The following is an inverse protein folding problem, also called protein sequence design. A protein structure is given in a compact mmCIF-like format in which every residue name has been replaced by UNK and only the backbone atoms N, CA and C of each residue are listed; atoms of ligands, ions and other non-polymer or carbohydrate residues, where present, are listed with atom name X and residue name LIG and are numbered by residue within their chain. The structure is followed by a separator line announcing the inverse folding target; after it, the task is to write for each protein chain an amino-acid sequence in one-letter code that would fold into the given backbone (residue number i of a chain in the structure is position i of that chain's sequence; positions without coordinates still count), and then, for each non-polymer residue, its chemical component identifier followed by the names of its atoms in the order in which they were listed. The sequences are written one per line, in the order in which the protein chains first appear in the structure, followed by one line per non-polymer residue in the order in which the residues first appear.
data_IF_158405695078
#
_entry.id   IF_158405695078
#
_cell.length_a   1.000
_cell.length_b   1.000
_cell.length_c   1.000
_cell.angle_alpha   90.00
_cell.angle_beta   90.00
_cell.angle_gamma   90.00
#
_symmetry.space_group_name_H-M   'P 1'
#
loop_
_entity.id
_entity.type
_entity.pdbx_description
1 polymer ?
#
# COMPACT_ATOMS: atom_id res chain seq x y z
N UNK A 1 6.11 -9.69 6.14
CA UNK A 1 4.83 -10.07 4.61
C UNK A 1 4.48 -8.33 4.65
N UNK A 2 4.22 -7.70 5.76
CA UNK A 2 3.73 -5.84 5.62
C UNK A 2 4.71 -5.57 4.87
N UNK A 3 5.85 -5.62 5.33
CA UNK A 3 7.14 -4.35 4.97
C UNK A 3 7.03 -4.60 3.10
N UNK A 4 6.54 -5.50 2.69
CA UNK A 4 7.11 -6.38 1.20
C UNK A 4 5.46 -5.61 0.83
N UNK A 5 4.53 -5.67 1.36
CA UNK A 5 2.48 -4.69 1.34
C UNK A 5 2.93 -3.49 1.29
N UNK A 6 3.77 -3.13 2.11
CA UNK A 6 4.42 -1.61 2.23
C UNK A 6 4.73 -1.03 0.92
N UNK A 7 6.04 -1.38 0.31
CA UNK A 7 6.51 -1.67 -0.95
C UNK A 7 5.82 -1.75 -1.82
N UNK A 8 5.13 -2.92 -2.28
CA UNK A 8 4.05 -2.75 -3.67
C UNK A 8 2.86 -1.77 -3.33
N UNK A 9 2.35 -1.18 -2.18
CA UNK A 9 1.31 0.01 -2.30
C UNK A 9 2.29 1.34 -2.68
N UNK A 10 3.92 1.66 -2.36
CA UNK A 10 4.07 2.43 -3.08
C UNK A 10 4.40 2.58 -4.78
N UNK A 11 5.52 1.23 -5.16
CA UNK A 11 5.69 0.63 -6.59
C UNK A 11 4.09 1.29 -7.32
N UNK A 12 2.90 0.48 -6.79
CA UNK A 12 1.91 0.60 -7.49
C UNK A 12 1.07 2.08 -7.67
N UNK A 13 1.32 3.01 -6.71
CA UNK A 13 1.53 4.35 -7.21
C UNK A 13 2.22 5.16 -8.08
N UNK A 14 3.16 4.46 -8.29
CA UNK A 14 4.62 4.51 -9.44
C UNK A 14 5.71 5.93 -8.81
N UNK A 15 5.44 5.50 -7.12
CA UNK A 15 6.24 6.50 -6.55
C UNK A 15 7.65 6.56 -6.38
N UNK A 16 8.70 7.24 -6.41
CA UNK A 16 10.29 6.91 -5.80
C UNK A 16 9.92 6.85 -4.34
N UNK A 17 11.05 6.18 -3.72
CA UNK A 17 11.31 6.00 -2.31
C UNK A 17 11.57 7.28 -1.54
N UNK A 18 12.28 8.42 -2.33
CA UNK A 18 11.77 10.30 -1.84
C UNK A 18 10.41 10.28 -1.77
N UNK A 19 9.76 10.01 -2.74
CA UNK A 19 8.22 10.96 -2.83
C UNK A 19 7.48 10.20 -2.01
N UNK A 20 7.39 8.48 -1.82
CA UNK A 20 6.45 8.24 -0.93
C UNK A 20 6.94 8.83 0.57
N UNK A 21 7.92 8.82 0.47
CA UNK A 21 8.58 9.28 1.70
C UNK A 21 8.19 10.07 2.69
N UNK A 22 8.21 11.99 1.59
CA UNK A 22 7.68 13.15 1.30
C UNK A 22 6.15 12.90 1.73
N UNK A 23 5.55 12.01 0.95
CA UNK A 23 4.02 12.02 0.52
C UNK A 23 3.79 11.81 2.25
N UNK A 24 4.08 10.97 2.98
CA UNK A 24 4.00 10.06 4.11
C UNK A 24 4.36 10.99 5.13
N UNK A 25 5.33 11.78 4.90
CA UNK A 25 6.16 12.85 5.98
C UNK A 25 6.92 11.80 7.15
N UNK A 26 7.49 11.16 6.43
CA UNK A 26 8.48 10.41 6.94
C UNK A 26 9.71 10.43 6.19
N UNK A 27 11.14 10.05 6.85
CA UNK A 27 12.47 9.98 6.48
C UNK A 27 12.58 9.13 5.32
N UNK A 28 13.45 9.38 4.44
CA UNK A 28 13.52 8.08 3.36
C UNK A 28 14.19 6.79 3.72
N UNK A 29 15.39 7.57 4.39
CA UNK A 29 16.03 6.11 5.62
C UNK A 29 15.18 5.40 6.31
N UNK A 30 13.91 5.77 7.03
CA UNK A 30 12.98 4.82 7.90
C UNK A 30 11.80 4.28 6.82
N UNK A 31 11.86 4.89 5.73
CA UNK A 31 10.70 4.68 5.26
C UNK A 31 11.20 3.22 4.33
N UNK A 32 12.49 2.89 3.86
CA UNK A 32 14.04 2.15 3.19
C UNK A 32 13.98 1.29 4.85
N UNK A 33 13.93 1.17 5.38
CA UNK A 33 14.01 0.57 6.83
C UNK A 33 12.64 -0.46 7.23
N UNK A 34 11.72 0.33 6.80
CA UNK A 34 10.40 -0.37 6.68
C UNK A 34 10.18 -1.92 5.78
N UNK A 35 10.67 -0.77 4.46
CA UNK A 35 10.28 -1.91 3.40
C UNK A 35 11.10 -3.04 3.40
N UNK A 36 12.43 -2.65 3.36
CA UNK A 36 13.26 -4.02 3.85
C UNK A 36 13.18 -5.46 5.07
N UNK A 37 12.10 -4.42 5.82
CA UNK A 37 11.93 -5.10 6.94
C UNK A 37 12.58 -5.46 8.39
N UNK A 38 13.92 -4.56 8.28
CA UNK A 38 14.29 -4.04 9.63
C UNK A 38 13.64 -3.52 10.48
N UNK A 39 13.10 -2.21 10.01
CA UNK A 39 11.88 -1.95 11.47
C UNK A 39 10.46 -2.59 10.90
N UNK A 40 9.98 -2.75 12.01
CA UNK A 40 8.38 -3.20 12.46
C UNK A 40 7.34 -1.70 11.97
N UNK A 41 6.79 -1.77 11.23
CA UNK A 41 6.10 -0.82 11.08
C UNK A 41 5.28 -0.53 12.22
N UNK A 42 5.28 0.63 12.68
CA UNK A 42 4.06 0.92 13.55
C UNK A 42 2.53 1.32 13.40
N UNK A 43 1.70 1.58 14.27
CA UNK A 43 -0.11 2.00 13.74
C UNK A 43 0.25 2.98 13.37
N UNK A 44 1.00 4.30 13.38
CA UNK A 44 1.06 5.41 13.51
C UNK A 44 1.60 5.36 11.67
N UNK A 45 2.72 4.68 11.23
CA UNK A 45 2.87 4.31 9.86
C UNK A 45 1.73 3.51 8.87
N UNK A 46 1.15 3.11 9.62
CA UNK A 46 0.11 2.29 8.79
C UNK A 46 -0.89 3.02 8.31
N UNK A 47 -1.55 4.29 9.72
CA UNK A 47 -2.29 4.92 9.27
C UNK A 47 -1.77 6.18 8.26
N UNK A 48 -0.37 6.35 8.64
CA UNK A 48 0.03 7.56 7.37
C UNK A 48 -0.29 7.13 6.04
N UNK A 49 0.27 5.39 5.98
CA UNK A 49 -0.24 4.92 4.91
C UNK A 49 -1.57 5.10 4.08
N UNK A 50 -2.39 4.67 5.32
CA UNK A 50 -4.06 4.61 4.95
C UNK A 50 -4.61 5.59 4.38
N UNK A 51 -4.29 7.31 5.28
CA UNK A 51 -4.30 8.70 4.64
C UNK A 51 -3.61 8.59 3.25
N UNK A 52 -2.24 8.62 2.84
CA UNK A 52 -1.44 8.84 1.82
C UNK A 52 -2.28 8.36 0.66
N UNK A 53 -2.78 7.08 1.03
CA UNK A 53 -2.95 6.05 -0.59
C UNK A 53 -4.75 6.08 -0.52
N UNK A 54 -4.89 6.44 0.58
CA UNK A 54 -7.00 6.10 0.42
C UNK A 54 -6.84 5.05 0.86
N UNK A 55 -6.49 4.04 1.50
CA UNK A 55 -7.02 2.67 2.16
C UNK A 55 -7.46 2.24 3.15
N UNK A 56 -7.79 1.75 3.46
CA UNK A 56 -8.89 1.89 4.98
C UNK A 56 -7.15 0.55 5.86
N UNK A 57 -7.29 1.42 7.21
CA UNK A 57 -6.50 1.16 7.80
C UNK A 57 -6.14 -0.59 8.38
N UNK A 58 -7.41 -0.69 7.96
CA UNK A 58 -7.98 -2.30 8.54
C UNK A 58 -7.35 -3.31 7.55
N UNK A 59 -7.26 -2.52 5.89
CA UNK A 59 -6.66 -3.91 5.49
C UNK A 59 -5.38 -3.94 5.75
N UNK A 60 -4.26 -2.96 6.38
CA UNK A 60 -2.94 -3.36 6.65
C UNK A 60 -2.73 -3.86 7.96
N UNK A 61 -3.71 -3.67 8.44
CA UNK A 61 -3.26 -4.52 10.18
C UNK A 61 -3.71 -6.05 9.73
N UNK A 62 -4.45 -6.67 8.69
CA UNK A 62 -4.61 -8.01 8.59
C UNK A 62 -3.12 -8.73 8.24
N UNK A 63 -1.79 -7.40 7.36
CA UNK A 63 -0.65 -7.95 6.97
C UNK A 63 0.38 -8.30 8.21
N UNK A 64 -0.27 -6.95 9.47
CA UNK A 64 0.64 -7.22 10.69
C UNK A 64 0.12 -8.62 11.26
N UNK A 65 -1.03 -9.09 11.24
CA UNK A 65 -1.84 -10.47 12.41
C UNK A 65 -1.25 -11.69 11.44
N UNK A 66 -1.72 -11.75 10.49
CA UNK A 66 -1.04 -12.82 9.95
C UNK A 66 0.54 -13.32 9.65
N UNK A 67 1.40 -11.76 10.13
CA UNK A 67 2.53 -12.45 10.40
C UNK A 67 3.07 -13.28 11.21
N UNK A 68 2.21 -13.61 12.36
CA UNK A 68 2.73 -13.82 13.40
C UNK A 68 1.30 -15.31 13.77
N UNK A 69 0.83 -15.13 13.22
CA UNK A 69 -0.63 -16.42 13.27
C UNK A 69 -0.48 -17.52 12.01
N UNK A 70 -0.76 -19.04 12.66
CA UNK A 70 -0.13 -19.84 11.64
C UNK A 70 -1.56 -19.66 10.55
N UNK A 71 -2.51 -20.22 9.53
CA UNK A 71 -3.09 -19.68 8.32
C UNK A 71 -4.21 -20.63 9.09
N UNK A 72 -5.11 -20.14 9.16
CA UNK A 72 -6.75 -20.61 9.34
C UNK A 72 -7.47 -20.21 7.77
N UNK A 73 -6.90 -20.71 6.91
CA UNK A 73 -6.92 -20.42 5.31
C UNK A 73 -8.09 -20.42 4.78
N UNK A 74 -9.37 -20.46 5.71
CA UNK A 74 -10.65 -20.49 4.48
C UNK A 74 -11.43 -19.07 5.06
N UNK A 75 -11.00 -18.82 6.29
CA UNK A 75 -11.88 -17.44 6.38
C UNK A 75 -11.17 -16.25 5.56
N UNK A 76 -9.47 -16.10 6.19
CA UNK A 76 -8.57 -15.23 5.21
C UNK A 76 -8.43 -15.00 3.90
N UNK A 77 -9.18 -15.96 3.44
CA UNK A 77 -8.69 -16.54 1.83
C UNK A 77 -10.00 -15.71 0.82
N UNK A 78 -11.20 -15.85 1.63
CA UNK A 78 -12.25 -15.11 1.28
C UNK A 78 -12.38 -13.54 1.10
N UNK A 79 -11.52 -13.09 2.33
CA UNK A 79 -11.88 -11.87 2.84
C UNK A 79 -10.52 -10.84 1.66
N UNK A 80 -9.43 -11.58 1.72
CA UNK A 80 -8.09 -11.14 0.60
C UNK A 80 -8.92 -11.37 -0.36
N UNK A 81 -9.62 -12.28 -1.46
CA UNK A 81 -10.68 -12.50 -2.53
C UNK A 81 -11.20 -11.05 -2.66
N UNK A 82 -12.27 -11.22 -1.75
CA UNK A 82 -13.12 -9.53 -1.99
C UNK A 82 -12.46 -8.37 -2.03
N UNK A 83 -11.54 -8.43 -0.84
CA UNK A 83 -10.51 -7.01 -1.40
C UNK A 83 -9.76 -6.84 -1.81
N UNK A 84 -9.61 -8.07 -2.91
CA UNK A 84 -8.26 -8.21 -4.35
C UNK A 84 -9.41 -7.82 -5.19
N UNK A 85 -10.10 -7.99 -5.21
CA UNK A 85 -11.95 -7.26 -6.11
C UNK A 85 -12.14 -5.95 -5.83
N UNK A 86 -11.60 -5.28 -4.80
CA UNK A 86 -11.92 -3.76 -4.65
C UNK A 86 -10.71 -3.02 -4.77
N UNK A 87 -9.83 -3.51 -5.04
CA UNK A 87 -9.04 -2.87 -5.15
C UNK A 87 -8.43 -2.98 -6.51
N UNK A 88 -8.66 -4.07 -7.22
CA UNK A 88 -8.95 -4.57 -8.95
C UNK A 88 -10.31 -3.19 -9.64
N UNK A 89 -11.68 -3.14 -8.57
CA UNK A 89 -12.68 -1.99 -9.01
C UNK A 89 -12.25 -0.64 -8.56
N UNK A 90 -11.20 -0.56 -7.81
CA UNK A 90 -10.77 0.86 -7.35
C UNK A 90 -9.32 1.29 -8.75
N UNK A 91 -8.45 0.42 -9.07
CA UNK A 91 -7.62 0.45 -10.42
C UNK A 91 -8.48 0.56 -11.18
N UNK A 92 -9.94 -0.64 -12.27
CA UNK A 92 -10.51 0.16 -12.94
C UNK A 92 -11.30 1.86 -12.98
N UNK A 93 -11.67 2.00 -11.95
CA UNK A 93 -12.28 3.52 -11.59
C UNK A 93 -10.93 4.23 -11.98
N UNK A 94 -9.77 4.68 -11.72
CA UNK A 94 -9.19 5.44 -11.74
C UNK A 94 -8.79 5.53 -13.59
N UNK A 95 -8.62 4.27 -14.02
CA UNK A 95 -8.65 3.69 -15.70
C UNK A 95 -9.92 4.24 -16.70
N UNK A 96 -10.35 4.81 -15.91
CA UNK A 96 -11.84 5.13 -16.68
C UNK A 96 -11.87 6.74 -16.38
N UNK A 97 -11.08 7.85 -15.77
CA UNK A 97 -10.87 8.97 -15.89
C UNK A 97 -9.76 9.70 -16.09
N UNK A 98 -8.72 9.47 -17.16
CA UNK A 98 -8.06 9.32 -18.18
C UNK A 98 -7.98 10.25 -19.49
N UNK A 99 -9.24 11.32 -20.21
CA UNK A 99 -9.39 11.68 -21.17
C UNK A 99 -8.65 13.13 -21.08
N UNK A 100 -7.50 12.79 -22.03
CA UNK A 100 -6.35 13.76 -22.31
C UNK A 100 -6.48 15.23 -21.92
N UNK A 101 -4.87 15.44 -22.84
CA UNK A 101 -4.19 16.44 -23.41
C UNK A 101 -2.94 16.03 -23.14
N UNK A 102 -2.42 16.07 -24.73
CA UNK A 102 -0.82 15.32 -24.83
C UNK A 102 0.10 16.65 -24.62
N UNK A 103 1.00 16.30 -23.95
CA UNK A 103 2.35 17.13 -23.52
C UNK A 103 3.11 17.34 -25.30
N UNK A 104 2.98 18.05 -26.24
CA UNK A 104 3.82 18.05 -27.10
C UNK A 104 5.32 18.65 -26.38
N UNK A 105 6.32 18.03 -27.11
CA UNK A 105 7.80 18.40 -26.15
C UNK A 105 8.35 19.00 -28.10
N UNK A 106 8.93 20.46 -27.85
CA UNK A 106 10.10 20.90 -28.51
C UNK A 106 11.28 19.90 -28.85
#
# INVERSE_FOLDING_TARGET
MINNALRLVRVYHNLTPADASARLGISRSYLSELESGNKTASIEVLQKYAKAFDMPVSSLMLFVENADAAPKAQQTQKYIAAKALKMLDWVATIAGDGGGKAVERP
#
